data_IF_063361273798
#
_entry.id   IF_063361273798
#
_cell.length_a   1.000
_cell.length_b   1.000
_cell.length_c   1.000
_cell.angle_alpha   90.00
_cell.angle_beta   90.00
_cell.angle_gamma   90.00
#
_symmetry.space_group_name_H-M   'P 1'
#
loop_
_entity.id
_entity.type
_entity.pdbx_description
1 polymer ?
#
# COMPACT_ATOMS: atom_id res chain seq x y z
N UNK A 1 45.59 43.10 -1.77
CA UNK A 1 45.86 41.85 -2.86
C UNK A 1 44.94 41.53 -3.61
N UNK A 2 44.92 41.27 -4.44
CA UNK A 2 43.90 40.91 -5.18
C UNK A 2 43.16 39.92 -5.04
N UNK A 3 41.85 39.55 -4.92
CA UNK A 3 41.23 38.19 -4.24
C UNK A 3 40.24 37.70 -5.26
N UNK A 4 40.05 36.05 -5.36
CA UNK A 4 38.95 35.54 -6.64
C UNK A 4 37.45 35.71 -5.96
N UNK A 5 37.37 36.51 -4.53
CA UNK A 5 36.58 36.22 -3.70
C UNK A 5 35.17 35.02 -4.01
N UNK A 6 36.24 33.53 -3.72
CA UNK A 6 35.25 32.36 -3.84
C UNK A 6 33.75 32.49 -2.59
N UNK A 7 32.70 32.12 -3.74
CA UNK A 7 31.80 31.96 -2.78
C UNK A 7 31.17 30.01 -3.06
N UNK A 8 29.77 29.93 -1.96
CA UNK A 8 29.65 28.67 -1.93
C UNK A 8 27.78 28.73 -2.51
N UNK A 9 27.90 28.47 -3.42
CA UNK A 9 25.90 28.57 -3.81
C UNK A 9 25.46 27.98 -3.21
N UNK A 10 25.51 26.53 -2.60
CA UNK A 10 24.16 25.62 -2.13
C UNK A 10 24.77 25.40 -0.38
N UNK A 11 25.48 26.79 -0.09
CA UNK A 11 25.46 26.70 1.44
C UNK A 11 24.32 26.73 2.12
N UNK A 12 24.06 25.48 3.08
CA UNK A 12 23.11 25.93 4.22
C UNK A 12 23.45 27.21 5.30
N UNK A 13 23.07 27.86 6.00
CA UNK A 13 23.54 28.92 7.28
C UNK A 13 25.12 29.83 6.95
N UNK A 14 26.15 29.45 7.50
CA UNK A 14 27.27 29.84 8.33
C UNK A 14 28.08 28.96 7.73
N UNK A 15 29.62 29.02 7.49
CA UNK A 15 30.84 29.19 7.40
C UNK A 15 31.17 28.75 8.80
N UNK A 16 31.76 27.60 8.95
CA UNK A 16 32.42 27.19 10.36
C UNK A 16 33.65 27.04 10.29
N UNK A 17 34.77 27.48 11.16
CA UNK A 17 36.47 26.99 10.98
C UNK A 17 37.08 27.56 9.97
N UNK A 18 36.55 28.41 9.67
CA UNK A 18 37.34 29.33 8.33
C UNK A 18 38.95 29.31 8.16
N UNK A 19 39.92 28.66 7.67
CA UNK A 19 41.06 29.43 7.62
C UNK A 19 41.10 29.55 5.98
N UNK A 20 42.04 30.49 5.42
CA UNK A 20 42.47 31.10 4.68
C UNK A 20 43.96 30.92 4.27
N UNK A 21 44.91 30.28 4.62
CA UNK A 21 46.13 30.51 4.03
C UNK A 21 46.60 30.51 2.34
N UNK A 22 47.28 31.89 2.29
CA UNK A 22 48.46 32.23 1.40
C UNK A 22 49.27 31.78 0.86
N UNK A 23 50.30 31.12 0.11
CA UNK A 23 51.18 30.77 -0.42
C UNK A 23 51.90 31.42 -1.95
N UNK A 24 52.88 32.00 -2.06
CA UNK A 24 53.52 31.96 -3.10
C UNK A 24 54.21 30.79 -3.71
N UNK A 25 53.62 30.48 -4.66
CA UNK A 25 54.85 29.74 -5.77
C UNK A 25 55.93 30.17 -6.65
N UNK A 26 57.11 30.33 -6.13
CA UNK A 26 58.52 30.67 -7.23
C UNK A 26 58.29 29.69 -8.48
N UNK A 27 58.27 29.64 -9.46
CA UNK A 27 58.72 28.84 -10.71
C UNK A 27 59.86 28.81 -11.02
N UNK A 28 60.94 27.99 -10.84
CA UNK A 28 62.03 28.10 -11.46
C UNK A 28 62.68 28.85 -13.03
N UNK A 29 61.30 28.85 -13.50
CA UNK A 29 61.31 29.11 -14.85
C UNK A 29 60.43 30.53 -15.57
N UNK A 30 61.07 30.46 -16.37
CA UNK A 30 59.68 32.39 -17.28
C UNK A 30 58.64 32.27 -16.90
N UNK A 31 57.93 31.14 -16.16
CA UNK A 31 56.25 31.17 -15.61
C UNK A 31 55.79 32.41 -14.63
N UNK A 32 55.07 33.47 -14.71
CA UNK A 32 54.67 33.86 -13.59
C UNK A 32 54.73 33.37 -12.56
N UNK A 33 54.79 34.08 -11.63
CA UNK A 33 54.64 33.54 -10.29
C UNK A 33 52.79 32.83 -9.87
N UNK A 34 52.90 31.59 -9.57
CA UNK A 34 51.55 31.32 -8.82
C UNK A 34 51.18 31.46 -7.65
N UNK A 35 50.31 31.85 -7.22
CA UNK A 35 49.71 32.33 -5.97
C UNK A 35 48.71 30.99 -5.43
N UNK A 36 48.88 30.35 -4.52
CA UNK A 36 48.23 29.45 -3.75
C UNK A 36 47.23 29.68 -2.47
N UNK A 37 46.32 29.76 -2.75
CA UNK A 37 45.52 29.98 -1.79
C UNK A 37 44.75 28.58 -1.19
N UNK A 38 44.78 28.30 0.03
CA UNK A 38 44.55 26.97 0.45
C UNK A 38 43.00 27.58 1.71
N UNK A 39 41.93 27.28 0.99
CA UNK A 39 40.91 27.29 1.55
C UNK A 39 39.86 26.65 2.80
N UNK A 40 40.09 26.27 4.10
CA UNK A 40 39.60 25.08 4.74
C UNK A 40 38.59 25.74 5.96
N UNK A 41 37.43 24.79 5.52
CA UNK A 41 36.14 25.64 6.49
C UNK A 41 35.53 24.19 6.38
N UNK A 42 34.33 24.33 7.60
CA UNK A 42 33.08 23.14 7.39
C UNK A 42 32.03 23.90 7.72
N UNK A 43 31.09 23.28 6.61
CA UNK A 43 30.07 24.17 6.14
C UNK A 43 28.70 22.90 6.13
N UNK A 44 27.35 23.31 6.27
CA UNK A 44 26.21 22.44 5.46
C UNK A 44 25.93 23.03 4.01
N UNK A 45 25.59 21.75 3.53
CA UNK A 45 25.17 21.91 1.84
C UNK A 45 23.86 21.36 1.68
N UNK A 46 23.12 22.28 1.15
CA UNK A 46 21.79 22.33 0.65
C UNK A 46 21.64 21.15 -0.52
N UNK A 47 21.29 20.01 -0.81
CA UNK A 47 21.16 19.46 -2.34
C UNK A 47 19.66 18.89 -2.10
N UNK A 48 19.23 18.41 -3.77
CA UNK A 48 18.15 18.30 -3.91
C UNK A 48 18.01 16.40 -4.03
N UNK A 49 17.48 15.95 -3.06
CA UNK A 49 17.31 14.27 -3.30
C UNK A 49 16.22 13.30 -4.21
N UNK A 50 16.79 12.46 -5.24
CA UNK A 50 15.84 12.11 -6.15
C UNK A 50 15.43 10.88 -5.52
N UNK A 51 14.16 10.92 -5.10
CA UNK A 51 13.85 9.49 -4.16
C UNK A 51 13.28 8.56 -5.28
N UNK A 52 13.33 8.39 -5.99
CA UNK A 52 12.55 7.59 -7.26
C UNK A 52 12.70 6.06 -6.81
N UNK A 53 13.97 6.14 -6.72
CA UNK A 53 14.62 4.49 -6.44
C UNK A 53 14.62 4.00 -5.21
N UNK A 54 14.17 5.25 -4.62
CA UNK A 54 14.09 4.55 -3.27
C UNK A 54 13.39 3.22 -2.48
N UNK A 55 14.44 2.75 -2.07
CA UNK A 55 15.01 2.89 -1.12
C UNK A 55 16.79 1.88 -1.73
N UNK A 56 16.75 1.71 -2.89
CA UNK A 56 17.97 1.30 -3.58
C UNK A 56 19.11 2.48 -3.94
N UNK A 57 18.16 4.20 -3.82
CA UNK A 57 18.96 4.98 -4.25
C UNK A 57 20.17 5.05 -4.51
N UNK A 58 21.02 5.52 -5.32
CA UNK A 58 22.43 6.34 -5.31
C UNK A 58 21.58 7.84 -5.38
N UNK A 59 22.80 9.10 -4.74
CA UNK A 59 22.63 10.58 -4.47
C UNK A 59 23.96 10.95 -4.93
N UNK A 60 23.55 11.92 -5.72
CA UNK A 60 24.77 13.10 -6.37
C UNK A 60 24.72 13.92 -5.54
N UNK A 61 25.73 14.14 -4.65
CA UNK A 61 25.97 15.55 -3.34
C UNK A 61 26.90 15.68 -3.98
N UNK A 62 26.45 17.33 -4.40
CA UNK A 62 27.57 18.40 -4.90
C UNK A 62 27.34 19.65 -4.24
N UNK A 63 28.89 20.04 -4.43
CA UNK A 63 29.31 21.26 -3.83
C UNK A 63 29.78 22.27 -5.06
N UNK A 64 29.02 23.43 -5.05
CA UNK A 64 29.12 24.46 -6.31
C UNK A 64 29.66 25.97 -5.42
N UNK A 65 31.02 25.78 -6.46
CA UNK A 65 31.57 26.66 -5.79
C UNK A 65 31.34 28.16 -7.05
N UNK A 66 31.42 29.36 -6.99
CA UNK A 66 31.28 30.70 -7.56
C UNK A 66 32.37 31.33 -7.37
N UNK A 67 32.01 32.95 -8.02
CA UNK A 67 32.67 33.93 -7.50
C UNK A 67 32.18 35.30 -7.80
N UNK A 68 32.23 36.06 -6.98
CA UNK A 68 31.29 37.57 -6.75
C UNK A 68 32.01 38.24 -8.23
N UNK A 69 33.04 37.80 -9.03
CA UNK A 69 33.49 38.51 -10.72
C UNK A 69 32.64 37.55 -11.93
N UNK A 70 32.79 38.42 -12.64
CA UNK A 70 32.20 38.23 -14.05
C UNK A 70 33.12 37.05 -14.52
N UNK A 71 32.43 36.33 -15.30
CA UNK A 71 33.26 35.05 -16.32
C UNK A 71 33.89 36.10 -17.61
N UNK A 72 34.04 37.44 -17.67
CA UNK A 72 35.24 37.80 -18.29
C UNK A 72 36.04 38.54 -17.35
N UNK A 73 36.41 38.51 -16.20
CA UNK A 73 37.44 38.93 -15.39
C UNK A 73 37.86 37.35 -14.72
N UNK A 74 37.25 36.32 -14.84
CA UNK A 74 37.64 34.89 -14.20
C UNK A 74 36.93 33.60 -14.88
N UNK A 75 38.02 33.07 -14.86
CA UNK A 75 37.69 31.74 -15.38
C UNK A 75 38.09 30.84 -14.36
N UNK A 76 37.11 29.51 -13.85
CA UNK A 76 37.41 28.78 -12.98
C UNK A 76 37.12 27.48 -13.83
N UNK A 77 39.04 26.55 -13.48
CA UNK A 77 39.09 25.25 -14.19
C UNK A 77 39.63 25.16 -12.99
N UNK A 78 39.46 23.21 -13.18
CA UNK A 78 39.74 22.20 -12.43
C UNK A 78 41.47 22.07 -12.57
N UNK A 79 41.95 21.92 -11.27
CA UNK A 79 43.26 21.34 -11.31
C UNK A 79 43.52 20.07 -11.97
N UNK A 80 44.32 19.46 -13.27
CA UNK A 80 44.45 18.80 -13.89
C UNK A 80 46.02 17.66 -13.55
N UNK A 81 46.42 18.45 -12.52
CA UNK A 81 47.48 17.93 -12.54
C UNK A 81 47.53 17.26 -10.75
N UNK A 82 46.71 17.54 -10.24
CA UNK A 82 45.79 16.84 -8.68
C UNK A 82 44.48 16.17 -9.08
N UNK A 83 44.18 14.78 -8.82
CA UNK A 83 43.00 14.47 -8.34
C UNK A 83 42.64 14.94 -7.26
N UNK A 84 40.88 15.50 -7.61
CA UNK A 84 39.96 15.76 -6.61
C UNK A 84 39.89 14.58 -5.42
N UNK A 85 40.08 14.50 -4.55
CA UNK A 85 40.00 13.37 -3.45
C UNK A 85 38.77 13.47 -2.59
N UNK A 86 38.05 12.28 -1.96
CA UNK A 86 37.21 12.41 -0.12
C UNK A 86 37.44 11.52 0.35
N UNK A 87 38.16 12.22 1.64
CA UNK A 87 37.94 10.84 2.80
C UNK A 87 36.58 10.46 3.18
N UNK A 88 36.65 9.14 2.60
CA UNK A 88 36.23 8.19 2.98
C UNK A 88 35.96 7.36 4.54
N UNK A 89 36.66 7.82 4.94
CA UNK A 89 36.92 7.62 6.89
C UNK A 89 36.64 8.16 7.74
N UNK A 90 36.29 9.51 7.51
CA UNK A 90 36.03 10.87 7.90
C UNK A 90 34.45 11.10 7.70
N UNK A 91 33.78 9.94 6.97
CA UNK A 91 32.30 10.30 6.71
C UNK A 91 31.58 9.82 7.74
N UNK A 92 30.88 10.99 8.28
CA UNK A 92 29.65 10.92 9.33
C UNK A 92 28.48 10.08 9.13
N UNK A 93 28.31 10.17 8.19
CA UNK A 93 26.87 9.36 7.54
C UNK A 93 26.81 8.37 7.14
N UNK A 94 28.13 7.30 7.80
CA UNK A 94 28.62 6.20 6.95
C UNK A 94 27.84 4.93 7.61
N UNK A 95 26.70 5.20 8.95
CA UNK A 95 26.01 3.93 8.88
C UNK A 95 24.68 4.45 8.59
N UNK A 96 24.32 5.31 7.32
CA UNK A 96 23.00 5.49 6.19
C UNK A 96 23.42 5.08 5.07
N UNK A 97 24.90 5.48 4.79
CA UNK A 97 25.18 5.81 2.93
C UNK A 97 26.88 4.85 3.38
N UNK A 98 26.77 4.69 1.76
CA UNK A 98 28.29 4.17 1.37
C UNK A 98 28.68 5.32 0.25
N UNK A 99 29.90 5.63 0.95
CA UNK A 99 30.57 7.01 0.12
C UNK A 99 31.53 6.21 -1.26
N UNK A 100 31.38 7.00 -2.10
CA UNK A 100 32.08 6.35 -3.56
C UNK A 100 33.54 6.99 -3.34
N UNK A 101 34.77 6.70 -3.75
CA UNK A 101 35.96 7.53 -3.16
C UNK A 101 35.98 8.19 -4.43
N UNK A 102 35.63 8.57 -5.45
CA UNK A 102 35.36 8.99 -6.66
C UNK A 102 34.69 10.64 -6.98
N UNK A 103 35.29 11.28 -7.10
CA UNK A 103 34.67 12.99 -7.12
C UNK A 103 34.49 13.05 -8.77
N UNK A 104 33.69 13.92 -9.09
CA UNK A 104 33.32 14.52 -10.31
C UNK A 104 33.57 15.88 -10.23
N UNK A 105 34.20 16.57 -11.51
CA UNK A 105 33.93 17.94 -11.40
C UNK A 105 33.42 18.49 -12.38
N UNK A 106 32.19 19.33 -12.86
CA UNK A 106 32.18 19.95 -14.35
C UNK A 106 32.07 21.44 -13.99
N UNK A 107 32.33 21.98 -15.20
CA UNK A 107 32.14 23.62 -15.01
C UNK A 107 30.47 24.10 -15.61
N UNK A 108 30.26 24.88 -14.88
CA UNK A 108 28.33 25.68 -15.38
C UNK A 108 28.76 27.17 -15.11
N UNK A 109 27.74 27.58 -15.52
CA UNK A 109 27.52 29.48 -15.48
C UNK A 109 26.20 29.72 -15.06
N UNK A 110 26.28 30.51 -14.23
CA UNK A 110 25.06 31.76 -13.85
C UNK A 110 23.74 31.30 -14.85
N UNK A 111 22.69 32.02 -14.84
CA UNK A 111 21.65 31.90 -16.38
C UNK A 111 21.53 33.30 -15.89
N UNK A 112 21.32 34.16 -16.58
CA UNK A 112 20.43 35.59 -16.75
C UNK A 112 19.60 36.38 -15.98
N UNK A 113 19.07 35.14 -15.86
CA UNK A 113 17.93 35.35 -14.62
C UNK A 113 18.10 35.72 -13.19
N UNK A 114 19.02 35.62 -12.74
CA UNK A 114 19.63 35.44 -11.36
C UNK A 114 20.28 37.39 -10.70
N UNK A 115 21.12 37.77 -11.88
CA UNK A 115 21.68 38.59 -11.57
C UNK A 115 21.81 40.06 -12.26
N UNK A 116 21.32 41.24 -12.24
CA UNK A 116 21.25 42.53 -13.05
C UNK A 116 22.62 42.44 -14.01
N UNK A 117 22.33 42.05 -15.18
CA UNK A 117 23.87 42.15 -16.17
C UNK A 117 24.54 41.41 -16.21
N UNK A 118 25.44 40.69 -14.88
CA UNK A 118 26.38 39.68 -15.09
C UNK A 118 26.27 38.43 -15.07
N UNK A 119 27.08 37.49 -15.80
CA UNK A 119 27.36 36.26 -15.75
C UNK A 119 28.62 35.82 -14.93
N UNK A 120 28.54 34.74 -14.01
CA UNK A 120 29.47 34.28 -12.88
C UNK A 120 29.84 32.83 -13.65
N UNK A 121 31.26 32.56 -13.30
CA UNK A 121 31.45 30.99 -13.96
C UNK A 121 31.18 30.25 -11.99
N UNK A 122 30.84 28.64 -12.62
CA UNK A 122 30.75 27.96 -11.36
C UNK A 122 31.06 26.62 -11.49
N UNK A 123 31.60 26.20 -10.73
CA UNK A 123 32.46 24.70 -10.60
C UNK A 123 31.46 23.67 -9.77
N UNK A 124 30.93 23.10 -10.31
CA UNK A 124 30.29 21.92 -9.32
C UNK A 124 31.02 20.78 -9.00
N UNK A 125 31.14 20.37 -7.83
CA UNK A 125 32.29 19.30 -7.41
C UNK A 125 31.08 18.27 -6.81
N UNK A 126 31.58 16.51 -7.69
CA UNK A 126 30.12 15.89 -6.81
C UNK A 126 30.86 14.69 -6.46
N UNK A 127 30.42 14.04 -5.45
CA UNK A 127 30.60 13.04 -4.82
C UNK A 127 29.13 12.36 -4.82
N UNK A 128 29.49 10.77 -5.45
CA UNK A 128 28.15 9.97 -5.00
C UNK A 128 27.96 9.44 -4.12
N UNK A 129 26.89 8.75 -3.37
CA UNK A 129 26.21 8.53 -2.13
C UNK A 129 25.66 7.22 -2.79
N UNK A 130 25.76 5.39 -2.28
CA UNK A 130 24.92 4.71 -2.29
C UNK A 130 24.05 4.60 -0.46
N UNK A 131 22.72 4.43 -0.85
CA UNK A 131 22.08 4.14 0.96
C UNK A 131 22.31 2.48 0.67
N UNK A 132 22.33 2.37 2.61
CA UNK A 132 22.29 0.99 3.05
C UNK A 132 21.07 1.02 3.07
N UNK A 133 20.62 0.00 2.30
CA UNK A 133 19.12 -0.58 2.98
C UNK A 133 18.75 -1.57 3.37
N UNK A 134 19.67 -2.19 4.28
CA UNK A 134 19.68 -3.21 5.19
C UNK A 134 18.43 -3.28 5.96
N UNK A 135 18.10 -1.72 6.42
CA UNK A 135 17.14 -1.35 7.30
C UNK A 135 15.91 -1.24 6.82
N UNK A 136 15.49 -0.95 5.69
CA UNK A 136 14.30 -0.88 5.04
C UNK A 136 14.07 -1.99 4.81
N UNK A 137 14.94 -3.44 4.36
CA UNK A 137 14.33 -4.79 3.67
C UNK A 137 14.00 -5.20 5.50
N UNK A 138 14.56 -5.11 6.27
CA UNK A 138 14.10 -5.71 7.62
C UNK A 138 12.69 -5.20 8.84
N UNK A 139 13.08 -3.96 8.60
CA UNK A 139 11.77 -3.17 9.13
C UNK A 139 10.79 -2.72 8.61
N UNK A 140 10.86 -2.62 6.79
CA UNK A 140 9.67 -2.20 5.97
C UNK A 140 9.21 -3.48 5.46
N UNK A 141 9.75 -4.14 4.14
CA UNK A 141 9.56 -4.99 3.20
C UNK A 141 9.65 -6.28 3.91
N UNK A 142 10.05 -6.80 5.18
CA UNK A 142 9.71 -8.20 5.60
C UNK A 142 8.61 -7.66 6.41
N UNK A 143 8.32 -6.91 7.40
CA UNK A 143 6.73 -6.95 8.17
C UNK A 143 5.59 -6.42 7.03
N UNK A 144 5.75 -5.98 5.75
CA UNK A 144 4.69 -5.92 4.85
C UNK A 144 4.38 -7.21 4.40
N UNK A 145 5.25 -8.21 3.90
CA UNK A 145 5.38 -9.31 3.40
C UNK A 145 4.61 -10.20 4.60
N UNK A 146 5.22 -10.40 5.97
CA UNK A 146 4.48 -10.88 7.09
C UNK A 146 2.53 -10.54 6.97
N UNK A 147 2.27 -9.20 6.76
CA UNK A 147 0.84 -8.97 6.93
C UNK A 147 0.31 -9.43 5.90
N UNK A 148 0.79 -9.22 4.40
CA UNK A 148 0.51 -10.32 3.25
C UNK A 148 0.39 -11.65 3.65
N UNK A 149 1.19 -12.13 4.45
CA UNK A 149 1.43 -13.61 4.32
C UNK A 149 0.32 -14.15 5.54
N UNK A 150 -0.53 -12.85 6.39
CA UNK A 150 -1.52 -13.44 7.31
C UNK A 150 -2.83 -13.53 6.46
N UNK A 151 -3.36 -13.02 5.36
CA UNK A 151 -3.92 -13.47 4.43
C UNK A 151 -4.54 -14.73 4.09
N UNK A 152 -3.49 -15.44 4.18
CA UNK A 152 -3.52 -16.74 3.97
C UNK A 152 -4.39 -17.46 5.30
N UNK A 153 -4.25 -17.21 6.51
CA UNK A 153 -4.67 -17.59 7.63
C UNK A 153 -5.84 -17.32 7.11
N UNK A 154 -6.47 -16.59 6.55
CA UNK A 154 -8.14 -16.19 6.78
C UNK A 154 -8.48 -17.35 5.87
N UNK A 155 -8.32 -18.09 4.67
CA UNK A 155 -8.49 -19.33 4.27
C UNK A 155 -9.02 -20.19 5.54
N UNK A 156 -8.04 -20.59 6.39
CA UNK A 156 -8.65 -21.36 7.03
C UNK A 156 -9.75 -21.62 8.19
N UNK A 157 -10.62 -20.51 7.63
CA UNK A 157 -11.72 -19.76 8.60
C UNK A 157 -13.17 -20.08 7.17
N UNK A 158 -13.99 -20.93 8.26
CA UNK A 158 -15.05 -21.57 7.34
C UNK A 158 -15.93 -19.91 6.90
N UNK A 159 -16.45 -20.29 5.70
CA UNK A 159 -16.84 -18.84 4.60
C UNK A 159 -18.43 -18.19 5.32
N UNK A 160 -19.10 -19.25 6.35
CA UNK A 160 -19.35 -18.93 6.81
C UNK A 160 -19.84 -17.91 8.28
N UNK A 161 -18.86 -18.06 8.63
CA UNK A 161 -18.04 -17.15 9.81
C UNK A 161 -18.10 -15.46 9.04
N UNK A 162 -18.94 -14.64 10.45
CA UNK A 162 -18.10 -13.34 9.64
C UNK A 162 -16.99 -12.95 9.91
N UNK A 163 -16.17 -13.35 11.27
CA UNK A 163 -14.84 -13.12 11.28
C UNK A 163 -13.74 -13.50 10.00
N UNK A 164 -14.04 -14.32 9.17
CA UNK A 164 -13.29 -14.12 7.96
C UNK A 164 -12.87 -12.67 7.30
N UNK A 165 -14.53 -12.06 7.47
CA UNK A 165 -14.34 -10.53 6.85
C UNK A 165 -13.41 -9.44 7.72
N UNK A 166 -13.78 -9.80 8.98
CA UNK A 166 -13.20 -9.08 9.96
C UNK A 166 -11.98 -8.87 10.10
N UNK A 167 -11.56 -9.90 9.81
CA UNK A 167 -9.51 -10.49 9.49
C UNK A 167 -8.84 -10.06 9.18
N UNK A 168 -9.74 -9.80 7.25
CA UNK A 168 -9.52 -9.58 5.90
C UNK A 168 -9.33 -7.59 6.28
N UNK A 169 -10.87 -7.31 6.75
CA UNK A 169 -10.30 -5.65 7.16
C UNK A 169 -9.45 -5.30 7.80
N UNK A 170 -9.35 -5.74 9.22
CA UNK A 170 -8.45 -5.48 10.05
C UNK A 170 -6.74 -5.92 9.33
N UNK A 171 -6.66 -6.48 8.63
CA UNK A 171 -5.31 -6.88 7.91
C UNK A 171 -4.83 -5.31 7.07
N UNK A 172 -6.34 -5.64 6.33
CA UNK A 172 -5.91 -4.25 5.37
C UNK A 172 -5.90 -2.43 6.06
N UNK A 173 -6.45 -2.45 7.57
CA UNK A 173 -6.71 -1.46 8.31
C UNK A 173 -5.08 -1.55 8.54
N UNK A 174 -4.58 -2.76 9.39
CA UNK A 174 -2.77 -2.52 9.79
C UNK A 174 -1.96 -2.13 9.10
N UNK A 175 -2.16 -3.01 7.53
CA UNK A 175 -1.69 -1.83 6.30
C UNK A 175 -0.76 -0.83 6.07
N UNK A 176 -2.34 -0.17 6.00
CA UNK A 176 -2.28 1.26 5.86
C UNK A 176 -2.00 2.08 6.75
N UNK A 177 -2.51 1.30 8.17
CA UNK A 177 -1.56 2.56 9.25
C UNK A 177 -0.11 2.56 9.40
N UNK A 178 0.17 1.06 8.89
CA UNK A 178 2.26 0.90 8.27
C UNK A 178 2.57 1.56 7.55
N UNK A 179 1.63 1.79 6.54
CA UNK A 179 2.20 3.13 5.37
C UNK A 179 2.19 4.20 6.14
N UNK A 180 1.36 4.91 6.48
CA UNK A 180 1.46 5.84 7.54
C UNK A 180 2.40 6.61 8.32
N UNK A 181 2.82 5.52 9.19
CA UNK A 181 4.26 5.21 9.70
C UNK A 181 5.55 5.48 8.99
N UNK A 182 5.18 4.80 7.86
CA UNK A 182 6.50 4.49 6.84
C UNK A 182 6.75 6.30 6.44
N UNK A 183 5.78 6.90 5.86
CA UNK A 183 5.36 8.36 5.19
C UNK A 183 6.08 9.02 6.14
N UNK A 184 6.00 9.01 7.65
CA UNK A 184 6.32 9.90 8.51
C UNK A 184 8.14 10.07 8.39
N UNK A 185 8.72 8.98 8.50
CA UNK A 185 10.03 9.04 8.39
C UNK A 185 10.25 9.11 6.92
N UNK A 186 10.17 9.56 6.04
CA UNK A 186 10.39 10.12 4.72
C UNK A 186 9.74 11.81 4.63
N UNK A 187 10.50 12.32 3.30
CA UNK A 187 10.13 13.71 3.30
C UNK A 187 8.94 13.31 2.35
N UNK A 188 8.00 14.33 2.59
CA UNK A 188 6.72 14.57 1.55
C UNK A 188 7.27 14.91 0.00
N UNK A 189 7.13 13.80 -0.64
CA UNK A 189 7.85 14.21 -2.58
C UNK A 189 6.42 13.40 -3.04
N UNK A 190 6.07 14.93 -4.58
CA UNK A 190 4.94 14.53 -4.92
C UNK A 190 4.84 13.19 -6.02
N UNK A 191 5.90 12.16 -6.42
CA UNK A 191 5.85 11.44 -6.93
C UNK A 191 6.46 10.05 -5.96
N UNK A 192 5.90 8.73 -6.70
CA UNK A 192 5.84 7.78 -6.03
C UNK A 192 7.02 6.78 -6.13
N UNK A 193 7.98 7.13 -4.87
CA UNK A 193 8.70 5.92 -4.55
C UNK A 193 8.90 4.31 -5.05
N UNK A 194 9.50 3.61 -5.36
CA UNK A 194 9.61 2.03 -5.79
C UNK A 194 9.15 1.48 -4.17
N UNK A 195 9.30 1.55 -2.95
CA UNK A 195 8.91 1.65 -1.83
C UNK A 195 7.24 1.83 -1.54
N UNK A 196 7.05 3.08 -2.41
CA UNK A 196 5.45 3.19 -2.12
C UNK A 196 5.00 2.15 -3.13
N UNK A 197 5.47 1.82 -4.05
CA UNK A 197 4.57 0.97 -4.95
C UNK A 197 4.64 -0.37 -4.48
N UNK A 198 5.68 -1.14 -3.98
CA UNK A 198 5.42 -2.07 -3.40
C UNK A 198 4.24 -2.22 -2.00
N UNK A 199 4.33 -1.57 -1.14
CA UNK A 199 3.19 -1.08 -0.60
C UNK A 199 2.11 -0.76 -0.92
N UNK A 200 1.80 -0.18 -1.73
CA UNK A 200 0.65 0.21 -2.84
C UNK A 200 0.31 -1.60 -3.40
N UNK A 201 0.93 -2.14 -4.08
CA UNK A 201 0.63 -3.14 -4.15
C UNK A 201 -0.29 -4.38 -3.53
N UNK A 202 0.93 -4.11 -1.97
CA UNK A 202 0.19 -5.10 -0.88
C UNK A 202 -1.18 -4.70 -0.35
N UNK A 203 -1.27 -3.07 -0.70
CA UNK A 203 -2.56 -3.08 0.05
C UNK A 203 -3.94 -3.06 -1.68
N UNK A 204 -3.53 -2.98 -2.62
CA UNK A 204 -4.24 -3.79 -3.56
C UNK A 204 -4.56 -4.92 -3.59
N UNK A 205 -3.53 -5.95 -3.22
CA UNK A 205 -3.24 -7.50 -3.31
C UNK A 205 -4.76 -8.19 -1.56
N UNK A 206 -4.77 -6.82 -0.55
CA UNK A 206 -5.38 -7.02 0.89
C UNK A 206 -6.80 -6.82 0.12
N UNK A 207 -6.79 -5.80 -0.61
CA UNK A 207 -8.54 -5.63 -1.16
C UNK A 207 -8.83 -6.42 -2.34
N UNK A 208 -8.05 -7.21 -2.74
CA UNK A 208 -8.53 -7.75 -4.09
C UNK A 208 -8.97 -8.86 -3.21
N UNK A 209 -8.05 -9.64 -2.29
CA UNK A 209 -8.39 -10.69 -1.40
C UNK A 209 -9.50 -10.71 -0.11
N UNK A 210 -10.16 -8.93 0.52
CA UNK A 210 -11.22 -8.78 0.89
C UNK A 210 -12.28 -9.21 0.26
N UNK A 211 -12.59 -8.22 -1.04
CA UNK A 211 -13.01 -8.72 -2.05
C UNK A 211 -13.73 -9.80 -2.81
N UNK A 212 -12.87 -10.81 -2.80
CA UNK A 212 -12.96 -12.08 -3.23
C UNK A 212 -13.66 -13.17 -1.53
N UNK A 213 -13.40 -13.02 -0.65
CA UNK A 213 -13.95 -13.16 0.45
C UNK A 213 -14.94 -12.43 0.49
N UNK A 214 -16.06 -10.80 0.89
CA UNK A 214 -17.27 -10.72 0.34
C UNK A 214 -17.71 -11.92 -0.59
N UNK A 215 -17.25 -11.77 -1.84
CA UNK A 215 -18.12 -12.20 -3.25
C UNK A 215 -18.54 -13.61 -3.07
N UNK A 216 -17.50 -14.43 -2.50
CA UNK A 216 -17.48 -15.64 -2.06
C UNK A 216 -18.63 -16.09 -0.88
N UNK A 217 -18.99 -15.06 0.20
CA UNK A 217 -20.00 -14.73 0.77
C UNK A 217 -21.09 -14.80 0.33
N UNK A 218 -21.37 -13.52 -0.20
CA UNK A 218 -22.58 -13.45 -1.64
C UNK A 218 -22.84 -14.56 -2.19
N UNK A 219 -21.78 -15.13 -2.76
CA UNK A 219 -22.57 -16.61 -3.54
C UNK A 219 -23.00 -17.77 -2.85
N UNK A 220 -22.59 -17.91 -1.55
CA UNK A 220 -22.88 -19.11 -0.65
C UNK A 220 -24.37 -18.55 -0.78
N UNK A 221 -24.35 -17.46 -0.08
CA UNK A 221 -25.81 -16.75 0.29
C UNK A 221 -27.06 -17.14 -0.46
N UNK A 222 -26.31 -16.71 -2.21
CA UNK A 222 -27.39 -16.89 -2.96
C UNK A 222 -27.96 -18.25 -3.40
N UNK A 223 -26.80 -19.34 -3.19
CA UNK A 223 -27.24 -20.62 -3.41
C UNK A 223 -27.69 -21.13 -2.36
N UNK A 224 -27.47 -20.86 -1.02
CA UNK A 224 -28.76 -21.61 0.20
C UNK A 224 -29.93 -21.01 -0.23
N UNK A 225 -30.14 -19.39 -0.55
CA UNK A 225 -31.28 -19.41 -0.86
C UNK A 225 -31.98 -20.02 -1.80
N UNK A 226 -31.38 -20.42 -3.12
CA UNK A 226 -31.87 -21.20 -4.07
C UNK A 226 -32.43 -22.30 -3.61
N UNK A 227 -31.67 -23.40 -2.47
CA UNK A 227 -31.87 -24.43 -1.85
C UNK A 227 -32.83 -24.63 -1.33
N UNK A 228 -33.47 -23.33 0.04
CA UNK A 228 -34.43 -23.01 0.49
C UNK A 228 -35.37 -22.98 0.22
N UNK A 229 -35.81 -22.04 -1.23
CA UNK A 229 -36.57 -22.29 -2.15
C UNK A 229 -37.07 -23.44 -2.77
N UNK A 230 -36.02 -24.28 -3.14
CA UNK A 230 -36.58 -25.84 -3.58
C UNK A 230 -37.04 -27.08 -2.24
N UNK A 231 -36.34 -26.54 -1.11
CA UNK A 231 -37.11 -27.23 -0.03
C UNK A 231 -38.60 -26.68 0.11
N UNK A 232 -39.16 -25.29 0.18
CA UNK A 232 -40.31 -24.81 0.47
C UNK A 232 -41.14 -25.11 -0.34
N UNK A 233 -40.98 -25.49 -2.03
CA UNK A 233 -41.69 -25.85 -2.99
C UNK A 233 -42.05 -27.26 -2.79
N UNK A 234 -41.24 -27.99 -2.30
CA UNK A 234 -41.16 -29.53 -2.05
C UNK A 234 -41.82 -29.37 -1.10
N UNK A 235 -42.25 -28.80 0.08
CA UNK A 235 -43.08 -28.95 1.43
C UNK A 235 -44.56 -28.13 0.68
N UNK A 236 -44.80 -27.35 0.18
CA UNK A 236 -45.98 -26.92 -0.18
C UNK A 236 -46.67 -27.77 -1.34
N UNK A 237 -45.92 -28.56 -2.51
CA UNK A 237 -46.28 -29.43 -2.98
C UNK A 237 -46.62 -30.61 -2.16
N UNK A 238 -45.94 -31.19 -1.41
CA UNK A 238 -46.22 -32.78 -0.85
C UNK A 238 -47.69 -32.27 0.34
N UNK A 239 -47.75 -30.74 1.12
CA UNK A 239 -48.83 -30.57 1.91
C UNK A 239 -50.61 -30.71 0.85
N UNK A 240 -50.16 -29.96 -0.38
CA UNK A 240 -50.99 -30.05 -1.18
C UNK A 240 -51.48 -31.42 -1.53
N UNK A 241 -50.65 -32.20 -1.97
CA UNK A 241 -51.19 -33.63 -2.05
C UNK A 241 -52.17 -34.08 -0.99
N UNK A 242 -51.46 -34.33 0.23
CA UNK A 242 -52.00 -34.79 1.12
C UNK A 242 -53.28 -33.99 2.08
N UNK A 243 -53.54 -32.90 1.48
CA UNK A 243 -54.99 -32.53 1.49
C UNK A 243 -55.99 -32.93 -0.01
N UNK A 244 -55.52 -32.79 -1.04
CA UNK A 244 -56.36 -33.91 -1.95
C UNK A 244 -56.90 -35.09 -1.65
N UNK A 245 -55.48 -36.12 -0.37
CA UNK A 245 -56.17 -37.54 -0.52
C UNK A 245 -57.05 -37.54 0.62
N UNK A 246 -57.42 -36.33 1.11
CA UNK A 246 -58.02 -36.41 2.86
C UNK A 246 -59.23 -36.05 1.92
N UNK A 247 -59.41 -34.87 1.51
CA UNK A 247 -60.32 -34.85 0.65
C UNK A 247 -61.23 -35.87 -0.15
N UNK A 248 -60.57 -37.14 -0.68
CA UNK A 248 -60.85 -37.84 -1.77
C UNK A 248 -61.41 -39.42 -1.05
N UNK A 249 -60.75 -39.00 0.36
CA UNK A 249 -61.00 -39.98 1.05
C UNK A 249 -62.74 -39.66 1.94
N UNK A 250 -62.49 -38.50 2.04
CA UNK A 250 -63.81 -37.89 3.09
C UNK A 250 -65.04 -38.00 1.38
N UNK A 251 -64.52 -37.96 0.27
CA UNK A 251 -65.71 -38.12 -0.81
C UNK A 251 -65.89 -39.59 -0.73
N UNK A 252 -65.25 -40.30 -0.87
CA UNK A 252 -65.21 -41.87 -0.68
C UNK A 252 -66.31 -42.33 0.15
N UNK A 253 -65.66 -41.95 1.94
CA UNK A 253 -66.40 -42.37 2.55
C UNK A 253 -68.07 -41.75 2.60
N UNK A 254 -68.28 -40.49 2.67
CA UNK A 254 -69.93 -40.04 1.44
C UNK A 254 -69.79 -40.61 0.86
N UNK A 255 -69.76 -41.53 0.01
CA UNK A 255 -70.09 -42.12 -1.24
C UNK A 255 -71.08 -43.31 -0.41
N UNK A 256 -70.30 -44.12 0.01
CA UNK A 256 -70.42 -45.46 1.02
C UNK A 256 -71.63 -45.53 1.65
N UNK A 257 -71.14 -44.18 2.66
CA UNK A 257 -72.83 -43.98 3.36
C UNK A 257 -74.04 -44.34 2.27
N UNK A 258 -73.85 -42.81 1.41
CA UNK A 258 -75.17 -43.03 0.52
C UNK A 258 -75.51 -44.05 0.01
N UNK A 259 -74.14 -45.22 -0.66
CA UNK A 259 -75.30 -46.85 -1.35
C UNK A 259 -75.42 -47.32 0.07
N UNK A 260 -75.32 -47.49 1.21
CA UNK A 260 -75.35 -48.22 2.65
C UNK A 260 -76.79 -47.71 2.77
N UNK A 261 -76.82 -45.87 2.50
CA UNK A 261 -78.36 -45.96 2.92
C UNK A 261 -79.17 -46.47 1.80
N UNK A 262 -79.44 -46.44 0.71
CA UNK A 262 -80.21 -47.11 -0.02
C UNK A 262 -80.28 -48.51 -0.29
N UNK A 263 -79.11 -49.37 0.06
CA UNK A 263 -79.63 -51.33 0.30
C UNK A 263 -79.91 -51.09 1.62
N UNK A 264 -80.61 -50.24 2.88
CA UNK A 264 -81.50 -50.66 4.01
C UNK A 264 -83.10 -51.36 2.96
N UNK A 265 -83.89 -51.79 3.45
CA UNK A 265 -85.11 -51.87 2.99
C UNK A 265 -85.67 -50.71 4.04
N UNK A 266 -86.92 -50.31 2.31
CA UNK A 266 -87.81 -49.49 3.37
C UNK A 266 -88.60 -50.06 4.02
N UNK A 267 -88.35 -49.65 5.15
CA UNK A 267 -89.16 -49.79 6.38
C UNK A 267 -89.35 -48.22 7.29
N UNK A 268 -90.41 -47.73 7.17
CA UNK A 268 -91.60 -46.52 7.83
C UNK A 268 -90.34 -45.92 9.14
N UNK A 269 -90.42 -44.48 8.86
CA UNK A 269 -90.14 -43.61 9.85
C UNK A 269 -89.06 -42.33 9.55
N UNK A 270 -90.25 -41.31 9.40
CA UNK A 270 -89.21 -40.18 9.53
C UNK A 270 -88.32 -39.63 10.78
N UNK A 271 -87.18 -40.05 10.90
CA UNK A 271 -86.43 -39.30 12.15
C UNK A 271 -85.40 -38.28 11.28
N UNK A 272 -85.36 -37.19 11.89
CA UNK A 272 -83.86 -36.18 11.18
C UNK A 272 -83.08 -36.89 11.78
N UNK A 273 -82.21 -37.10 11.55
CA UNK A 273 -80.43 -37.62 11.24
C UNK A 273 -79.48 -36.39 11.32
N UNK A 274 -79.04 -36.00 11.98
CA UNK A 274 -77.98 -35.48 12.22
C UNK A 274 -76.71 -35.37 11.28
N UNK A 275 -75.88 -35.05 11.37
CA UNK A 275 -74.67 -35.48 10.15
C UNK A 275 -73.58 -35.76 11.11
N UNK A 276 -72.65 -36.69 11.32
CA UNK A 276 -71.90 -37.24 12.49
C UNK A 276 -71.21 -35.57 12.00
N UNK A 277 -70.59 -34.86 13.70
CA UNK A 277 -69.31 -34.20 13.56
C UNK A 277 -68.63 -34.00 12.71
N UNK A 278 -67.79 -33.17 11.88
CA UNK A 278 -66.70 -33.28 11.09
C UNK A 278 -65.49 -33.34 11.71
N UNK A 279 -64.63 -34.96 12.29
CA UNK A 279 -63.76 -35.23 12.69
C UNK A 279 -62.36 -33.79 12.32
N UNK A 280 -62.44 -32.88 13.54
CA UNK A 280 -60.97 -32.19 13.32
C UNK A 280 -60.05 -33.20 13.09
N UNK A 281 -59.27 -33.16 12.11
CA UNK A 281 -57.58 -33.59 12.01
C UNK A 281 -56.89 -33.62 13.36
N UNK A 282 -56.83 -34.61 13.67
CA UNK A 282 -55.90 -34.50 14.64
C UNK A 282 -54.61 -35.44 14.30
N UNK A 283 -53.81 -34.43 14.30
CA UNK A 283 -52.34 -34.50 13.84
C UNK A 283 -51.96 -33.08 13.62
N UNK A 284 -51.49 -31.84 13.95
CA UNK A 284 -50.89 -30.80 13.52
C UNK A 284 -49.76 -31.27 13.14
N UNK A 285 -48.94 -30.95 12.14
CA UNK A 285 -47.56 -31.23 10.95
C UNK A 285 -46.13 -30.78 12.38
N UNK A 286 -46.20 -29.92 13.42
CA UNK A 286 -45.47 -29.57 14.57
C UNK A 286 -45.09 -30.74 15.01
N UNK A 287 -45.65 -32.05 15.62
CA UNK A 287 -45.10 -32.69 16.27
C UNK A 287 -44.25 -34.14 15.45
N UNK A 288 -43.95 -33.66 14.18
CA UNK A 288 -43.50 -34.78 12.91
C UNK A 288 -42.00 -34.27 12.79
N UNK A 289 -42.33 -32.98 12.74
CA UNK A 289 -41.12 -32.23 12.34
C UNK A 289 -39.92 -31.47 13.76
N UNK A 290 -40.23 -32.11 14.54
CA UNK A 290 -39.92 -31.32 16.18
C UNK A 290 -39.27 -32.64 16.81
N UNK A 291 -38.76 -33.98 16.25
CA UNK A 291 -38.25 -35.11 15.91
C UNK A 291 -36.85 -35.40 14.91
N UNK A 292 -36.65 -34.14 14.56
CA UNK A 292 -35.34 -33.93 13.33
C UNK A 292 -34.64 -32.84 12.90
N UNK A 293 -34.26 -32.27 14.34
CA UNK A 293 -33.12 -31.51 14.29
C UNK A 293 -32.55 -31.35 15.18
#
# INVERSE_FOLDING_TARGET
MWTPKLIILNIDGSIEEEHIDYSILHSNDDNPPRVQLMWRFKAFFKENLELQHFPVDVQDLTISISTERSIHEIEIIEDQSSLSSVNTQAFLDASEWNLYNHTESYRDKTTVEYARSTVHPILHIQCRVARKIGYFVWNIIFIVFLIIGLTFASYSIEVNSPDRLMCNVTLFLTAVAFKLVVKQSLPTISYLTYLDLYVLAALIFLALNATQNAAMKSLAYVYQMKEVKIYDRNAIATRRRWKMQEKDKLYQEKKDYIERSRMSPRGTGKRKRRYPPVAQPRGSLESFFENRF
#
